data_IF_221848641951
#
_entry.id   IF_221848641951
#
_cell.length_a   1.000
_cell.length_b   1.000
_cell.length_c   1.000
_cell.angle_alpha   90.00
_cell.angle_beta   90.00
_cell.angle_gamma   90.00
#
_symmetry.space_group_name_H-M   'P 1'
#
loop_
_entity.id
_entity.type
_entity.pdbx_description
1 polymer ?
#
# COMPACT_ATOMS: atom_id res chain seq x y z
N UNK A 1 14.29 -22.09 -1.77
CA UNK A 1 12.84 -20.97 -1.58
C UNK A 1 14.14 -19.84 -2.19
N UNK A 2 13.58 -18.59 -2.79
CA UNK A 2 13.95 -18.07 -3.90
C UNK A 2 14.32 -16.51 -2.96
N UNK A 3 15.67 -15.89 -2.79
CA UNK A 3 16.57 -15.02 -2.03
C UNK A 3 16.50 -13.61 -2.43
N UNK A 4 15.79 -12.52 -1.93
CA UNK A 4 15.59 -11.48 -2.02
C UNK A 4 17.14 -10.81 -3.24
N UNK A 5 18.35 -10.93 -2.37
CA UNK A 5 19.17 -10.78 -3.04
C UNK A 5 19.36 -10.68 -4.31
N UNK A 6 19.58 -12.35 -4.57
CA UNK A 6 19.56 -12.87 -5.73
C UNK A 6 18.31 -12.73 -6.82
N UNK A 7 17.51 -12.66 -6.45
CA UNK A 7 16.09 -12.35 -7.46
C UNK A 7 16.50 -10.95 -7.96
N UNK A 8 16.94 -10.01 -7.11
CA UNK A 8 17.03 -8.73 -7.25
C UNK A 8 18.55 -8.56 -8.68
N UNK A 9 19.43 -9.07 -8.23
CA UNK A 9 20.54 -9.23 -8.78
C UNK A 9 20.15 -9.73 -9.96
N UNK A 10 19.39 -10.62 -10.02
CA UNK A 10 19.31 -11.31 -12.03
C UNK A 10 18.24 -10.38 -12.45
N UNK A 11 16.86 -9.97 -11.56
CA UNK A 11 16.15 -8.44 -12.48
C UNK A 11 17.31 -7.24 -12.92
N UNK A 12 18.28 -7.44 -12.74
CA UNK A 12 18.60 -6.03 -12.43
C UNK A 12 19.78 -6.58 -13.72
N UNK A 13 20.32 -7.95 -14.39
CA UNK A 13 21.06 -8.81 -15.28
C UNK A 13 22.10 -9.01 -14.46
N UNK A 14 22.47 -8.77 -13.49
CA UNK A 14 24.12 -8.85 -12.36
C UNK A 14 23.73 -10.99 -12.19
N UNK A 15 24.50 -11.61 -12.21
CA UNK A 15 24.98 -12.69 -12.25
C UNK A 15 25.16 -13.17 -10.57
N UNK A 16 24.58 -13.95 -10.14
CA UNK A 16 24.54 -14.60 -8.94
C UNK A 16 25.72 -14.42 -8.09
N UNK A 17 26.72 -14.76 -8.72
CA UNK A 17 28.13 -15.33 -8.40
C UNK A 17 29.02 -13.39 -8.76
N UNK A 18 28.22 -12.28 -8.85
CA UNK A 18 29.29 -11.70 -8.70
C UNK A 18 28.51 -11.00 -7.69
N UNK A 19 29.48 -11.13 -6.87
CA UNK A 19 29.33 -10.17 -5.51
C UNK A 19 29.94 -8.71 -4.92
N UNK A 20 30.40 -8.05 -5.98
CA UNK A 20 31.17 -6.76 -5.86
C UNK A 20 30.11 -5.72 -5.49
N UNK A 21 28.75 -5.81 -5.93
CA UNK A 21 27.63 -4.58 -5.68
C UNK A 21 26.72 -5.29 -4.83
N UNK A 22 26.68 -6.44 -4.13
CA UNK A 22 25.73 -6.99 -3.15
C UNK A 22 25.47 -5.88 -2.13
N UNK A 23 26.46 -5.06 -1.58
CA UNK A 23 26.47 -4.21 -0.53
C UNK A 23 25.89 -2.99 -1.08
N UNK A 24 25.90 -2.40 -2.15
CA UNK A 24 25.25 -1.44 -2.32
C UNK A 24 23.82 -1.97 -2.70
N UNK A 25 23.80 -3.03 -3.26
CA UNK A 25 22.39 -3.76 -3.77
C UNK A 25 21.69 -4.02 -2.13
N UNK A 26 22.05 -4.14 -1.28
CA UNK A 26 21.52 -4.62 -0.02
C UNK A 26 20.83 -3.08 0.88
N UNK A 27 21.77 -2.11 0.70
CA UNK A 27 21.51 -0.80 1.07
C UNK A 27 20.18 -0.31 0.52
N UNK A 28 20.31 -0.48 -1.39
CA UNK A 28 18.99 0.10 -2.02
C UNK A 28 17.92 -1.00 -1.46
N UNK A 29 17.92 -2.06 -1.44
CA UNK A 29 16.77 -2.88 -1.19
C UNK A 29 16.37 -2.97 0.42
N UNK A 30 16.73 -2.08 1.40
CA UNK A 30 16.52 -1.99 2.64
C UNK A 30 15.76 -0.38 2.42
N UNK A 31 16.65 -0.12 1.20
CA UNK A 31 15.80 1.51 1.65
C UNK A 31 14.16 1.52 0.93
N UNK A 32 13.70 0.17 0.55
CA UNK A 32 13.13 0.06 -0.30
C UNK A 32 11.86 -0.16 0.47
N UNK A 33 12.34 -1.40 1.49
CA UNK A 33 11.84 -2.02 2.91
C UNK A 33 11.26 -1.19 3.83
N UNK A 34 11.86 -0.49 4.17
CA UNK A 34 11.76 0.79 4.77
C UNK A 34 10.21 1.88 4.49
N UNK A 35 10.20 2.15 3.02
CA UNK A 35 8.92 2.78 1.73
C UNK A 35 7.88 1.67 2.28
N UNK A 36 8.44 0.27 2.12
CA UNK A 36 7.22 -0.56 2.40
C UNK A 36 6.70 -0.67 3.29
N UNK A 37 7.33 -0.95 4.52
CA UNK A 37 6.29 -0.45 5.87
C UNK A 37 6.00 0.63 6.08
N UNK A 38 5.80 1.82 5.84
CA UNK A 38 5.56 2.82 5.99
C UNK A 38 4.32 2.59 4.94
N UNK A 39 3.84 2.04 3.99
CA UNK A 39 2.74 1.58 2.74
C UNK A 39 2.17 0.66 3.95
N UNK A 40 2.46 0.60 4.97
CA UNK A 40 1.86 -1.03 5.77
C UNK A 40 2.06 -2.30 5.21
N UNK A 41 3.16 -2.39 3.98
CA UNK A 41 3.23 -3.65 3.89
C UNK A 41 3.96 -4.45 4.23
N UNK A 42 4.26 -5.90 5.05
CA UNK A 42 5.32 -6.74 5.33
C UNK A 42 5.00 -6.69 6.81
N UNK A 43 6.11 -7.16 7.74
CA UNK A 43 5.94 -7.31 8.95
C UNK A 43 5.77 -5.70 9.65
N UNK A 44 4.95 -5.34 10.48
CA UNK A 44 5.11 -4.06 11.79
C UNK A 44 6.04 -3.76 12.25
N UNK A 45 7.21 -4.87 12.28
CA UNK A 45 8.10 -4.46 13.04
C UNK A 45 9.41 -3.78 11.82
N UNK A 46 9.38 -3.97 10.34
CA UNK A 46 10.07 -3.97 9.18
C UNK A 46 10.63 -4.97 9.37
N UNK A 47 11.36 -4.80 8.02
CA UNK A 47 11.86 -6.16 6.85
C UNK A 47 13.84 -5.62 6.48
N UNK A 48 14.54 -6.36 7.05
CA UNK A 48 15.63 -5.91 6.15
C UNK A 48 16.54 -6.99 6.03
N UNK A 49 17.68 -7.27 4.73
CA UNK A 49 18.36 -7.97 4.25
C UNK A 49 19.61 -7.71 4.59
N UNK A 50 20.51 -8.48 5.35
CA UNK A 50 21.70 -8.87 5.38
C UNK A 50 22.93 -9.48 4.52
N UNK A 51 22.35 -10.48 3.79
CA UNK A 51 22.83 -11.51 3.04
C UNK A 51 21.65 -12.34 2.47
N UNK A 52 22.36 -13.40 1.54
CA UNK A 52 21.93 -13.91 0.48
C UNK A 52 20.45 -15.04 1.19
N UNK A 53 20.71 -15.13 2.73
CA UNK A 53 19.54 -15.95 3.25
C UNK A 53 18.35 -15.64 3.15
N UNK A 54 18.17 -13.88 3.50
CA UNK A 54 16.47 -13.56 3.12
C UNK A 54 15.58 -13.95 2.44
N UNK A 55 14.82 -14.21 2.39
CA UNK A 55 13.74 -14.75 1.60
C UNK A 55 12.67 -13.91 1.31
N UNK A 56 11.51 -14.17 -0.04
CA UNK A 56 10.33 -13.03 -0.26
C UNK A 56 9.28 -13.83 0.85
N UNK A 57 9.11 -15.12 1.02
CA UNK A 57 8.49 -15.65 1.78
C UNK A 57 8.28 -15.47 3.57
N UNK A 58 9.79 -14.78 3.78
CA UNK A 58 9.66 -14.10 5.13
C UNK A 58 8.82 -13.08 5.37
N UNK A 59 9.27 -11.98 3.95
CA UNK A 59 8.98 -10.50 4.49
C UNK A 59 7.07 -10.90 4.39
N UNK A 60 6.44 -11.39 3.40
CA UNK A 60 5.16 -11.42 3.14
C UNK A 60 4.82 -12.56 2.43
N UNK A 61 3.50 -13.62 2.67
CA UNK A 61 2.98 -15.12 2.49
C UNK A 61 2.18 -14.90 1.55
N UNK A 62 1.44 -13.75 1.09
CA UNK A 62 0.18 -13.49 -0.14
C UNK A 62 1.54 -13.93 -1.06
N UNK A 63 0.92 -14.47 -2.15
CA UNK A 63 1.56 -14.93 -3.25
C UNK A 63 1.19 -13.97 -4.34
N UNK A 64 -0.69 -12.98 -3.63
CA UNK A 64 -0.66 -11.80 -4.82
C UNK A 64 -0.02 -10.94 -4.80
N UNK A 65 -0.08 -10.44 -3.59
CA UNK A 65 0.55 -9.02 -2.97
C UNK A 65 2.32 -9.24 -3.39
N UNK A 66 2.54 -10.58 -3.47
CA UNK A 66 4.49 -10.70 -3.71
C UNK A 66 4.83 -10.15 -5.04
N UNK A 67 3.91 -9.62 -6.10
CA UNK A 67 4.12 -10.15 -7.29
C UNK A 67 4.42 -8.48 -7.46
N UNK A 68 2.95 -7.86 -7.15
CA UNK A 68 3.00 -6.63 -7.06
C UNK A 68 4.81 -5.93 -6.25
N UNK A 69 4.88 -6.66 -5.26
CA UNK A 69 6.19 -6.00 -3.92
C UNK A 69 7.37 -6.12 -5.08
N UNK A 70 7.55 -7.44 -5.70
CA UNK A 70 8.96 -7.61 -6.04
C UNK A 70 8.58 -6.54 -7.62
N UNK A 71 7.92 -6.11 -8.46
CA UNK A 71 8.00 -5.39 -9.42
C UNK A 71 8.02 -3.85 -8.79
N UNK A 72 7.79 -3.53 -7.98
CA UNK A 72 8.17 -2.35 -7.18
C UNK A 72 9.60 -1.73 -6.93
N UNK A 73 9.98 -3.13 -6.06
CA UNK A 73 11.32 -3.16 -5.61
C UNK A 73 12.21 -3.39 -6.64
N UNK A 74 11.94 -3.89 -7.93
CA UNK A 74 12.99 -3.92 -9.10
C UNK A 74 12.95 -2.70 -9.48
N UNK A 75 11.77 -1.62 -9.94
CA UNK A 75 11.91 -0.49 -10.27
C UNK A 75 12.28 0.32 -9.46
N UNK A 76 12.59 0.47 -8.19
CA UNK A 76 12.69 1.09 -7.27
C UNK A 76 14.25 0.92 -7.22
N UNK A 77 15.07 -0.21 -7.19
CA UNK A 77 16.11 -0.41 -7.01
C UNK A 77 16.86 -0.38 -7.96
N UNK A 78 16.31 -0.53 -9.47
CA UNK A 78 16.97 0.19 -10.65
C UNK A 78 17.15 1.52 -10.67
N UNK A 79 16.20 2.27 -10.13
CA UNK A 79 16.06 4.00 -10.40
C UNK A 79 17.29 4.03 -9.76
N UNK A 80 17.63 3.80 -8.32
CA UNK A 80 18.62 3.69 -7.36
C UNK A 80 19.92 3.64 -7.97
N UNK A 81 20.23 2.33 -8.10
CA UNK A 81 21.71 1.56 -8.43
C UNK A 81 21.95 2.30 -10.11
N UNK A 82 20.75 1.65 -10.96
CA UNK A 82 21.25 1.89 -12.36
C UNK A 82 20.61 2.43 -13.10
N UNK A 83 20.00 3.40 -12.94
CA UNK A 83 19.23 4.35 -13.53
C UNK A 83 18.81 4.35 -14.91
N UNK A 84 17.70 4.40 -15.92
CA UNK A 84 17.58 4.53 -17.10
C UNK A 84 18.19 5.73 -17.81
N UNK A 85 19.18 5.74 -18.69
CA UNK A 85 19.64 6.95 -19.67
C UNK A 85 18.52 7.73 -20.60
N UNK A 86 17.49 6.99 -20.92
CA UNK A 86 16.25 7.95 -21.58
C UNK A 86 15.61 8.47 -20.53
N UNK A 87 15.34 9.96 -20.57
CA UNK A 87 14.36 10.76 -19.28
C UNK A 87 12.79 10.27 -19.76
N UNK A 88 12.70 9.72 -20.97
CA UNK A 88 11.05 9.17 -21.18
C UNK A 88 10.90 8.01 -20.56
N UNK A 89 11.95 7.01 -20.43
CA UNK A 89 12.11 5.47 -19.91
C UNK A 89 11.93 5.75 -18.07
N UNK A 90 12.48 6.77 -17.93
CA UNK A 90 12.56 7.13 -16.49
C UNK A 90 11.08 7.72 -15.97
N UNK A 91 10.43 8.76 -16.85
CA UNK A 91 9.32 9.19 -16.69
C UNK A 91 8.06 8.23 -16.44
N UNK A 92 8.45 7.04 -17.28
CA UNK A 92 7.33 6.20 -17.89
C UNK A 92 7.78 4.72 -16.19
N UNK A 93 8.67 4.70 -16.23
CA UNK A 93 9.01 3.98 -14.52
C UNK A 93 8.58 4.56 -13.00
N UNK A 94 8.74 6.24 -13.26
CA UNK A 94 8.21 7.13 -12.04
C UNK A 94 7.14 6.85 -11.79
N UNK A 95 5.68 6.71 -12.89
CA UNK A 95 4.07 6.71 -13.03
C UNK A 95 4.20 5.06 -13.05
N UNK A 96 5.09 4.22 -12.36
CA UNK A 96 4.53 2.97 -13.02
C UNK A 96 4.92 2.65 -11.35
N UNK A 97 5.72 3.24 -10.90
CA UNK A 97 6.00 3.14 -9.26
C UNK A 97 5.09 3.73 -8.35
N UNK A 98 4.87 4.89 -8.31
CA UNK A 98 3.71 6.01 -7.98
C UNK A 98 2.14 5.02 -8.22
N UNK A 99 1.98 4.35 -9.10
CA UNK A 99 1.19 3.40 -9.55
C UNK A 99 0.74 2.36 -8.27
N UNK A 100 2.11 1.80 -8.26
CA UNK A 100 2.17 0.49 -7.56
C UNK A 100 1.95 1.33 -6.11
N UNK A 101 2.67 1.99 -5.77
CA UNK A 101 2.60 2.67 -4.33
C UNK A 101 0.88 2.34 -3.80
N UNK A 102 0.93 3.25 -4.16
CA UNK A 102 -1.16 3.74 -4.46
C UNK A 102 -1.70 2.57 -4.14
N UNK A 103 -1.51 1.11 -5.02
CA UNK A 103 -1.91 -0.24 -5.43
C UNK A 103 -1.73 -0.73 -3.75
N UNK A 104 -0.35 -0.88 -3.30
CA UNK A 104 -0.19 -1.32 -2.38
C UNK A 104 -0.18 -0.61 -0.91
N UNK A 105 -0.22 0.63 -0.59
CA UNK A 105 -1.34 1.40 0.23
C UNK A 105 -2.41 1.09 0.40
N UNK A 106 -3.38 1.09 -0.47
CA UNK A 106 -4.75 1.06 -0.78
C UNK A 106 -5.16 -0.96 0.15
N UNK A 107 -4.31 -1.66 -0.62
CA UNK A 107 -3.87 -3.40 -0.11
C UNK A 107 -3.86 -3.43 1.01
N UNK A 108 -3.34 -2.44 1.79
CA UNK A 108 -2.91 -2.53 3.12
C UNK A 108 -4.17 -1.86 4.04
N UNK A 109 -4.57 -0.93 3.83
CA UNK A 109 -5.84 -0.51 4.26
C UNK A 109 -6.96 -1.33 4.54
N UNK A 110 -7.37 -2.03 3.17
CA UNK A 110 -8.31 -3.24 3.13
C UNK A 110 -7.76 -4.45 4.10
N UNK A 111 -6.78 -4.69 4.43
CA UNK A 111 -6.45 -5.95 5.46
C UNK A 111 -6.56 -5.61 6.96
N UNK A 112 -6.10 -4.42 7.46
CA UNK A 112 -6.53 -3.92 8.18
C UNK A 112 -8.19 -3.52 8.86
N UNK A 113 -8.88 -3.22 7.52
CA UNK A 113 -10.16 -3.11 7.86
C UNK A 113 -10.68 -4.54 8.31
N UNK A 114 -10.07 -5.23 7.52
CA UNK A 114 -10.69 -7.04 7.79
C UNK A 114 -10.78 -7.31 8.99
N UNK A 115 -9.04 -7.20 9.25
CA UNK A 115 -8.85 -7.93 10.11
C UNK A 115 -9.36 -6.92 12.08
N UNK A 116 -9.62 -5.53 11.79
CA UNK A 116 -10.61 -5.10 12.75
C UNK A 116 -11.91 -5.59 12.38
N UNK A 117 -12.97 -6.28 12.04
CA UNK A 117 -14.12 -6.58 11.56
C UNK A 117 -14.17 -8.14 11.80
N UNK A 118 -12.81 -9.05 11.72
CA UNK A 118 -13.23 -10.45 12.51
C UNK A 118 -12.83 -10.14 13.76
N UNK A 119 -12.21 -9.31 14.52
CA UNK A 119 -11.94 -9.02 16.61
C UNK A 119 -13.36 -8.72 16.99
N UNK A 120 -14.02 -7.86 15.96
CA UNK A 120 -15.36 -7.24 16.93
C UNK A 120 -16.76 -7.89 16.56
N UNK A 121 -16.40 -8.97 16.24
CA UNK A 121 -17.47 -9.58 15.86
C UNK A 121 -17.90 -10.58 17.11
N UNK A 122 -18.58 -9.90 18.12
CA UNK A 122 -19.24 -11.06 19.17
C UNK A 122 -20.72 -10.23 19.51
N UNK A 123 -21.75 -10.95 18.20
CA UNK A 123 -22.46 -11.35 17.97
C UNK A 123 -23.89 -10.37 18.15
N UNK A 124 -23.29 -8.90 18.70
CA UNK A 124 -24.75 -8.28 19.26
C UNK A 124 -24.71 -6.43 18.52
N UNK A 125 -23.29 -6.07 18.23
CA UNK A 125 -23.23 -4.64 17.42
C UNK A 125 -22.72 -4.71 16.04
N UNK A 126 -23.57 -4.31 15.16
CA UNK A 126 -22.47 -4.36 13.58
C UNK A 126 -21.21 -2.74 14.30
N UNK A 127 -20.32 -2.89 14.54
CA UNK A 127 -19.77 -1.95 14.64
C UNK A 127 -19.31 -1.01 13.53
N UNK A 128 -19.88 0.55 13.28
CA UNK A 128 -19.57 1.28 11.95
C UNK A 128 -17.80 1.18 12.09
N UNK A 129 -17.61 1.40 10.39
CA UNK A 129 -16.40 1.87 10.22
C UNK A 129 -16.13 3.21 11.20
N UNK A 130 -14.18 3.38 11.11
CA UNK A 130 -14.19 4.60 12.29
C UNK A 130 -14.63 5.88 11.79
N UNK A 131 -13.99 5.81 10.18
CA UNK A 131 -14.71 6.84 9.23
C UNK A 131 -16.03 7.19 9.28
N UNK A 132 -17.14 6.44 9.41
CA UNK A 132 -18.40 6.44 9.46
C UNK A 132 -18.81 6.83 11.53
N UNK A 133 -18.20 6.69 12.13
CA UNK A 133 -18.13 6.67 13.82
C UNK A 133 -17.70 8.70 14.01
N UNK A 134 -17.02 9.07 12.65
CA UNK A 134 -16.35 10.25 13.12
C UNK A 134 -17.35 11.34 12.59
N UNK A 135 -18.13 10.59 11.95
CA UNK A 135 -19.82 11.48 10.92
C UNK A 135 -20.48 11.48 11.61
N UNK A 136 -20.79 10.35 13.13
CA UNK A 136 -21.93 10.33 13.60
C UNK A 136 -21.72 11.10 14.92
N UNK A 137 -20.84 12.32 14.85
CA UNK A 137 -20.08 13.01 15.96
C UNK A 137 -21.41 14.01 16.34
N UNK A 138 -21.49 13.73 17.72
CA UNK A 138 -21.78 14.92 18.96
C UNK A 138 -23.54 15.79 17.74
N UNK A 139 -24.45 15.07 18.45
CA UNK A 139 -25.81 15.54 18.44
C UNK A 139 -25.63 17.17 19.34
N UNK A 140 -24.97 16.81 20.22
CA UNK A 140 -25.36 18.19 20.76
C UNK A 140 -24.34 19.53 20.62
N UNK A 141 -22.83 18.82 19.85
CA UNK A 141 -22.04 20.45 19.23
C UNK A 141 -22.15 20.51 18.07
N UNK A 142 -23.29 20.03 17.03
CA UNK A 142 -23.14 20.43 15.71
C UNK A 142 -21.75 20.57 14.98
N UNK A 143 -21.16 20.30 15.24
CA UNK A 143 -19.79 20.48 14.43
C UNK A 143 -19.08 18.96 13.82
N UNK A 144 -20.03 18.84 12.85
CA UNK A 144 -19.02 17.74 11.61
C UNK A 144 -18.05 18.27 11.12
N UNK A 145 -17.29 17.60 10.83
CA UNK A 145 -15.91 17.52 10.52
C UNK A 145 -15.86 18.64 9.56
N UNK A 146 -15.18 19.88 9.17
CA UNK A 146 -15.05 21.28 8.54
C UNK A 146 -15.00 20.64 6.57
N UNK A 147 -15.22 19.39 6.26
CA UNK A 147 -15.42 19.51 4.83
C UNK A 147 -17.06 18.64 4.78
N UNK A 148 -17.71 18.47 5.28
CA UNK A 148 -19.14 17.65 5.36
C UNK A 148 -20.04 18.91 5.35
N UNK A 149 -20.65 19.44 4.55
CA UNK A 149 -21.46 20.72 3.93
C UNK A 149 -22.55 19.81 3.91
N UNK A 150 -23.74 19.44 5.50
CA UNK A 150 -25.16 18.85 4.58
C UNK A 150 -25.66 19.77 4.60
N UNK A 151 -26.36 20.02 3.46
CA UNK A 151 -27.11 20.45 2.42
C UNK A 151 -28.14 19.58 2.46
N UNK A 152 -29.44 20.48 3.29
CA UNK A 152 -30.44 19.76 3.37
C UNK A 152 -31.26 19.99 2.10
N UNK A 153 -31.37 18.67 2.03
CA UNK A 153 -32.23 18.54 0.76
C UNK A 153 -33.74 18.76 0.48
N UNK A 154 -34.24 20.33 -0.19
CA UNK A 154 -35.29 20.57 0.57
C UNK A 154 -36.42 19.37 -0.13
N UNK A 155 -37.25 18.64 0.53
CA UNK A 155 -38.33 17.66 0.29
C UNK A 155 -39.53 18.63 -0.70
N UNK A 156 -39.48 17.85 -1.61
CA UNK A 156 -40.18 18.63 -2.41
C UNK A 156 -41.75 17.84 -2.36
N UNK A 157 -42.45 18.03 -1.23
CA UNK A 157 -43.79 17.68 -1.89
C UNK A 157 -44.72 17.56 -3.08
N UNK A 158 -44.54 16.66 -3.85
CA UNK A 158 -45.12 16.73 -5.13
C UNK A 158 -46.69 16.91 -4.67
N UNK A 159 -47.11 18.30 -4.63
CA UNK A 159 -48.53 18.58 -4.46
C UNK A 159 -49.41 17.92 -5.90
N UNK A 160 -50.56 17.14 -5.37
CA UNK A 160 -51.05 16.13 -6.17
C UNK A 160 -52.27 17.80 -6.74
N UNK A 161 -51.75 18.08 -8.17
CA UNK A 161 -52.97 18.88 -8.77
C UNK A 161 -53.95 17.76 -9.30
N UNK A 162 -55.03 17.27 -8.32
CA UNK A 162 -56.25 17.04 -9.33
C UNK A 162 -57.26 17.80 -9.49
N UNK A 163 -57.84 17.95 -10.49
CA UNK A 163 -59.25 18.58 -11.09
C UNK A 163 -59.18 19.92 -10.84
N UNK A 164 -59.46 20.35 -12.07
CA UNK A 164 -60.41 21.63 -12.80
C UNK A 164 -60.48 21.70 -14.15
#
# INVERSE_FOLDING_TARGET
MESILTSIKKMLGITEEYEHFDSDLIIHINSVFMILTQLGVGPPSGFSVQDKSATWKEFISDETKLQLVKSYMQMKVKLLFDPPLSSAVMASMEKMIAEAEWRLNVAAETDEEKSEEHESYDGEYRVTPKAFQSQMLDTENKVLDRNIVVTEVPYYETGNAANG
#
